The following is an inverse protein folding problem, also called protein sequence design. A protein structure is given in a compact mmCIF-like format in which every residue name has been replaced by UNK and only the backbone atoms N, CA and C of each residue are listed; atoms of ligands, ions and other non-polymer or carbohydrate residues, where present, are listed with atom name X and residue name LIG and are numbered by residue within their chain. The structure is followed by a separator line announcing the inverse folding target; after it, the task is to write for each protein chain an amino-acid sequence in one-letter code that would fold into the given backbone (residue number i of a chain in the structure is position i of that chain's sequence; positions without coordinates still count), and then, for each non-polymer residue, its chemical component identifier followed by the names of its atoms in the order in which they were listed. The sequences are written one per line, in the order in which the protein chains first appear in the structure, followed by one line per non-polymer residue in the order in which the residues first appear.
data_IF_130161561169
#
_entry.id   IF_130161561169
#
_cell.length_a   1.000
_cell.length_b   1.000
_cell.length_c   1.000
_cell.angle_alpha   90.00
_cell.angle_beta   90.00
_cell.angle_gamma   90.00
#
_symmetry.space_group_name_H-M   'P 1'
#
loop_
_entity.id
_entity.type
_entity.pdbx_description
1 polymer ?
#
# COMPACT_ATOMS: atom_id res chain seq x y z
N UNK A 1 10.02 -30.55 -0.79
CA UNK A 1 9.53 -29.51 -1.58
C UNK A 1 9.43 -28.52 -0.86
N UNK A 2 9.81 -26.92 -0.61
CA UNK A 2 9.54 -26.37 0.14
C UNK A 2 8.30 -26.01 0.22
N UNK A 3 7.33 -25.66 1.64
CA UNK A 3 6.06 -25.38 1.62
C UNK A 3 6.22 -23.64 0.81
N UNK A 4 5.22 -23.50 -0.08
CA UNK A 4 4.93 -22.31 -0.48
C UNK A 4 4.39 -21.44 0.55
N UNK A 5 4.96 -20.08 1.10
CA UNK A 5 4.46 -19.62 2.35
C UNK A 5 4.32 -18.35 2.06
N UNK A 6 3.10 -16.99 2.13
CA UNK A 6 2.79 -16.27 1.82
C UNK A 6 2.59 -15.62 3.31
N UNK A 7 3.07 -14.21 3.60
CA UNK A 7 3.00 -13.94 4.92
C UNK A 7 2.59 -12.01 4.08
N UNK A 8 1.63 -11.68 5.00
CA UNK A 8 1.20 -10.61 5.00
C UNK A 8 1.10 -9.79 6.16
N UNK A 9 1.87 -8.70 6.70
CA UNK A 9 1.94 -8.23 7.79
C UNK A 9 3.04 -6.42 8.17
N UNK A 10 2.19 -6.05 8.79
CA UNK A 10 3.28 -4.63 9.69
C UNK A 10 4.77 -4.46 9.02
N UNK A 11 4.79 -3.77 8.03
CA UNK A 11 6.35 -3.38 8.26
C UNK A 11 6.81 -2.82 9.54
N UNK A 12 8.30 -3.15 9.52
CA UNK A 12 9.69 -2.36 10.48
C UNK A 12 10.56 -1.65 9.86
N UNK A 13 11.08 -1.00 10.63
CA UNK A 13 12.88 -0.29 9.75
C UNK A 13 13.65 -1.30 9.44
N UNK A 14 13.74 -2.62 10.07
CA UNK A 14 14.43 -4.03 9.22
C UNK A 14 14.08 -4.17 8.03
N UNK A 15 13.00 -3.49 7.73
CA UNK A 15 11.82 -4.34 6.20
C UNK A 15 13.28 -3.04 5.14
N UNK A 16 13.74 -1.99 5.59
CA UNK A 16 14.28 -0.83 4.89
C UNK A 16 14.63 -0.90 3.54
N UNK A 17 15.56 -2.38 3.48
CA UNK A 17 16.63 -2.31 2.34
C UNK A 17 16.06 -3.13 1.21
N UNK A 18 15.13 -4.39 1.95
CA UNK A 18 14.35 -5.05 0.89
C UNK A 18 13.55 -4.50 0.49
N UNK A 19 12.47 -3.16 0.98
CA UNK A 19 11.60 -2.34 0.39
C UNK A 19 12.22 -1.16 -0.85
N UNK A 20 13.13 -0.81 -0.14
CA UNK A 20 14.09 -0.09 -0.83
C UNK A 20 14.73 -0.50 -2.37
N UNK A 21 14.82 -1.91 -2.57
CA UNK A 21 15.69 -2.74 -3.78
C UNK A 21 14.24 -2.68 -4.43
N UNK A 22 13.14 -3.08 -4.08
CA UNK A 22 11.87 -3.03 -4.89
C UNK A 22 11.44 -1.09 -5.46
N UNK A 23 12.14 -0.68 -4.41
CA UNK A 23 11.42 0.74 -5.36
C UNK A 23 12.04 1.55 -6.02
N UNK A 24 13.84 1.26 -5.99
CA UNK A 24 14.89 1.55 -6.90
C UNK A 24 14.56 1.49 -8.20
N UNK A 25 13.68 0.55 -8.78
CA UNK A 25 13.71 0.26 -10.48
C UNK A 25 12.44 1.34 -10.39
N UNK A 26 11.64 1.23 -9.49
CA UNK A 26 10.50 2.50 -9.78
C UNK A 26 11.15 4.22 -10.35
N UNK A 27 11.76 4.40 -9.24
CA UNK A 27 12.50 5.38 -9.43
C UNK A 27 14.05 5.81 -10.75
N UNK A 28 14.56 4.53 -11.04
CA UNK A 28 15.57 4.69 -12.21
C UNK A 28 14.56 4.18 -13.50
N UNK A 29 13.79 4.13 -13.87
CA UNK A 29 13.50 3.48 -14.73
C UNK A 29 12.19 3.26 -15.32
N UNK A 30 11.39 4.45 -14.77
CA UNK A 30 9.63 5.25 -14.38
C UNK A 30 9.47 6.53 -14.56
N UNK A 31 8.24 7.13 -14.44
CA UNK A 31 8.07 7.73 -14.02
C UNK A 31 6.60 8.08 -12.83
N UNK A 32 6.54 7.11 -12.46
CA UNK A 32 5.65 6.37 -11.54
C UNK A 32 5.69 6.46 -9.73
N UNK A 33 6.94 7.45 -9.82
CA UNK A 33 7.21 7.98 -8.47
C UNK A 33 7.44 9.29 -8.03
N UNK A 34 7.18 9.65 -7.00
CA UNK A 34 7.12 10.86 -6.38
C UNK A 34 8.37 11.73 -7.14
N UNK A 35 9.78 10.70 -6.07
CA UNK A 35 10.89 10.60 -6.63
C UNK A 35 11.65 10.92 -7.49
N UNK A 36 12.18 11.68 -7.50
CA UNK A 36 12.68 12.19 -8.84
C UNK A 36 14.63 11.37 -8.73
N UNK A 37 15.16 11.32 -7.33
CA UNK A 37 16.13 10.19 -7.52
C UNK A 37 15.83 9.19 -6.33
N UNK A 38 16.72 8.06 -6.53
CA UNK A 38 16.14 6.54 -5.77
C UNK A 38 17.05 7.64 -3.95
N UNK A 39 16.16 7.32 -3.19
CA UNK A 39 16.48 7.88 -1.73
C UNK A 39 17.25 7.19 -0.98
N UNK A 40 18.19 7.40 0.02
CA UNK A 40 19.22 6.88 0.68
C UNK A 40 18.52 6.13 1.46
N UNK A 41 18.94 4.67 1.93
CA UNK A 41 18.30 3.86 3.18
C UNK A 41 18.13 4.55 3.99
N UNK A 42 18.93 5.63 5.15
CA UNK A 42 18.38 6.07 6.20
C UNK A 42 17.12 6.80 6.03
N UNK A 43 17.25 7.62 4.52
CA UNK A 43 15.64 8.20 4.29
C UNK A 43 14.35 8.00 4.36
N UNK A 44 14.81 6.43 3.63
CA UNK A 44 13.71 5.64 2.96
C UNK A 44 13.50 4.97 4.63
N UNK A 45 14.02 4.49 5.44
CA UNK A 45 13.92 3.89 6.66
C UNK A 45 12.97 5.02 7.69
N UNK A 46 14.09 6.08 7.25
CA UNK A 46 13.31 7.29 7.99
C UNK A 46 11.41 7.53 8.03
N UNK A 47 11.27 7.23 6.43
CA UNK A 47 9.95 7.41 5.73
C UNK A 47 9.31 6.29 6.54
N UNK A 48 9.73 5.25 6.57
CA UNK A 48 8.53 4.49 6.82
C UNK A 48 8.60 4.63 8.55
N UNK A 49 9.34 4.84 9.07
CA UNK A 49 9.08 5.73 10.85
C UNK A 49 8.08 6.10 11.01
N UNK A 50 8.45 7.46 10.27
CA UNK A 50 7.36 8.34 10.20
C UNK A 50 5.69 8.11 10.11
N UNK A 51 5.56 7.36 8.94
CA UNK A 51 4.56 7.03 8.93
C UNK A 51 3.53 5.90 9.64
N UNK A 52 4.09 4.40 9.82
CA UNK A 52 4.25 3.29 10.34
C UNK A 52 3.55 3.66 11.65
N UNK A 53 3.41 4.82 12.61
CA UNK A 53 3.15 5.07 13.93
C UNK A 53 1.88 6.20 13.60
N UNK A 54 1.39 6.72 12.80
CA UNK A 54 0.78 8.02 11.89
C UNK A 54 -0.45 6.92 11.45
N UNK A 55 0.03 6.63 10.67
CA UNK A 55 -0.87 6.02 9.14
C UNK A 55 -0.69 4.29 8.75
N UNK A 56 0.02 3.69 8.25
CA UNK A 56 0.00 1.82 7.68
C UNK A 56 1.54 2.08 6.76
N UNK A 57 1.70 0.99 6.84
CA UNK A 57 2.38 0.19 6.26
C UNK A 57 2.93 -1.05 6.20
N UNK A 58 2.16 -1.84 5.11
CA UNK A 58 2.46 -3.28 5.18
C UNK A 58 3.00 -3.95 3.68
N UNK A 59 3.45 -5.19 3.88
CA UNK A 59 4.28 -5.70 3.01
C UNK A 59 3.74 -7.66 3.03
N UNK A 60 4.03 -7.72 1.87
CA UNK A 60 3.88 -9.37 1.23
C UNK A 60 5.07 -9.74 1.17
N UNK A 61 5.45 -11.13 2.26
CA UNK A 61 6.73 -11.86 1.72
C UNK A 61 6.11 -13.17 1.46
N UNK A 62 6.69 -13.72 0.10
CA UNK A 62 6.74 -15.03 -0.31
C UNK A 62 7.73 -15.79 -0.18
N UNK A 63 8.09 -16.86 0.88
CA UNK A 63 9.05 -17.88 0.97
C UNK A 63 10.33 -16.63 2.17
N UNK A 64 9.90 -15.83 2.83
CA UNK A 64 10.90 -15.26 3.76
C UNK A 64 11.18 -13.89 3.09
N UNK A 65 10.63 -13.49 1.24
CA UNK A 65 11.20 -12.41 0.61
C UNK A 65 10.38 -11.98 0.43
N UNK A 66 10.43 -10.33 0.60
CA UNK A 66 9.50 -9.05 0.21
C UNK A 66 9.26 -9.43 -1.13
N UNK A 67 7.96 -9.28 -1.74
CA UNK A 67 7.16 -9.37 -2.54
C UNK A 67 6.44 -8.10 -2.87
N UNK A 68 6.58 -7.26 -2.33
CA UNK A 68 5.52 -5.91 -2.66
C UNK A 68 5.13 -5.33 -1.08
N UNK A 69 4.49 -4.40 -0.87
CA UNK A 69 4.38 -3.20 -0.06
C UNK A 69 3.13 -2.17 -0.65
N UNK A 70 2.75 -1.41 0.43
CA UNK A 70 2.27 -0.87 0.18
C UNK A 70 1.85 0.57 1.69
N UNK A 71 1.60 1.47 1.50
CA UNK A 71 1.40 2.62 2.52
C UNK A 71 0.62 3.54 2.02
N UNK A 72 -0.11 4.25 3.64
CA UNK A 72 -0.80 5.35 3.01
C UNK A 72 -0.07 7.02 3.71
N UNK A 73 -0.39 8.08 2.90
CA UNK A 73 0.61 8.98 3.16
C UNK A 73 -0.65 10.11 3.42
N UNK A 74 -0.26 11.66 3.41
CA UNK A 74 -1.16 12.59 3.82
C UNK A 74 -1.14 13.50 2.06
N UNK A 75 -0.25 12.84 0.98
CA UNK A 75 -0.20 13.30 -0.04
C UNK A 75 -1.74 14.24 -0.54
N UNK A 76 -1.52 15.53 -0.78
CA UNK A 76 -2.51 16.42 -0.99
C UNK A 76 -4.24 15.84 -0.32
N UNK A 77 -4.11 15.62 0.87
CA UNK A 77 -5.05 15.28 1.57
C UNK A 77 -5.04 16.80 2.70
N UNK A 78 -6.17 17.67 2.86
CA UNK A 78 -6.25 18.67 3.43
C UNK A 78 -5.98 18.22 5.16
N UNK A 79 -5.72 19.50 5.71
CA UNK A 79 -4.91 19.31 7.11
C UNK A 79 -6.13 18.74 8.08
N UNK A 80 -7.38 19.49 7.74
CA UNK A 80 -8.71 19.13 8.07
C UNK A 80 -9.60 18.05 8.06
N UNK A 81 -8.98 17.81 6.78
CA UNK A 81 -9.58 16.31 6.23
C UNK A 81 -9.03 15.03 7.40
N UNK A 82 -9.32 14.76 8.49
CA UNK A 82 -8.90 13.52 9.88
C UNK A 82 -9.61 11.90 8.93
N UNK A 83 -10.35 12.18 7.96
CA UNK A 83 -11.02 10.11 7.34
C UNK A 83 -9.94 9.82 6.12
N UNK A 84 -9.09 10.93 5.50
CA UNK A 84 -9.01 10.28 4.34
C UNK A 84 -7.09 10.30 4.11
N UNK A 85 -6.85 9.19 2.97
CA UNK A 85 -5.70 9.04 2.75
C UNK A 85 -5.20 8.78 1.44
N UNK A 86 -4.09 8.90 1.12
CA UNK A 86 -3.12 8.77 -0.32
C UNK A 86 -2.85 7.45 -0.08
N UNK A 87 -3.00 6.46 -1.18
CA UNK A 87 -2.17 5.11 -1.17
C UNK A 87 -1.18 5.07 -1.87
N UNK A 88 -0.20 4.28 -1.60
CA UNK A 88 1.17 3.97 -2.55
C UNK A 88 1.16 2.58 -2.49
N UNK A 89 1.30 2.18 -3.77
CA UNK A 89 1.99 0.43 -4.17
C UNK A 89 3.04 0.50 -4.86
N UNK A 90 3.68 -0.47 -3.99
CA UNK A 90 4.86 -1.26 -5.15
C UNK A 90 5.25 -2.82 -4.98
N UNK A 91 5.48 -3.33 -6.36
CA UNK A 91 5.51 -4.67 -6.38
C UNK A 91 6.62 -5.21 -6.88
N UNK A 92 7.17 -5.90 -6.66
CA UNK A 92 8.37 -6.44 -7.36
C UNK A 92 8.00 -6.74 -8.45
N UNK A 93 9.09 -6.46 -9.24
CA UNK A 93 8.90 -6.78 -10.75
C UNK A 93 8.88 -8.15 -11.01
N UNK A 94 9.55 -9.00 -10.80
CA UNK A 94 8.84 -10.37 -10.99
C UNK A 94 8.11 -10.52 -10.25
N UNK A 95 7.34 -10.50 -9.22
CA UNK A 95 6.22 -10.83 -8.45
C UNK A 95 5.10 -9.98 -9.37
N UNK A 96 4.96 -9.00 -10.69
CA UNK A 96 4.10 -8.43 -11.07
C UNK A 96 2.77 -9.49 -11.74
N UNK A 97 1.14 -9.30 -11.38
CA UNK A 97 0.37 -10.26 -12.26
C UNK A 97 0.08 -11.06 -11.24
N UNK A 98 0.90 -11.52 -9.75
CA UNK A 98 1.35 -12.75 -9.10
C UNK A 98 -0.06 -12.54 -8.01
N UNK A 99 -0.89 -11.44 -8.18
CA UNK A 99 -1.77 -11.49 -6.93
C UNK A 99 -1.36 -10.45 -5.82
N UNK A 100 -0.23 -10.05 -5.54
CA UNK A 100 0.45 -9.29 -4.52
C UNK A 100 0.18 -8.22 -4.30
N UNK A 101 0.13 -7.48 -5.60
CA UNK A 101 -0.88 -5.74 -5.02
C UNK A 101 -2.91 -5.88 -4.50
N UNK A 102 -3.30 -6.71 -5.78
CA UNK A 102 -4.36 -7.54 -5.01
C UNK A 102 -4.36 -7.67 -3.45
N UNK A 103 -3.06 -8.69 -2.73
CA UNK A 103 -3.44 -9.08 -1.95
C UNK A 103 -3.47 -8.11 -0.64
N UNK A 104 -2.17 -7.06 -1.01
CA UNK A 104 -1.90 -5.99 -0.17
C UNK A 104 -3.31 -5.06 -0.07
N UNK A 105 -3.80 -4.76 -1.22
CA UNK A 105 -4.94 -3.70 -0.96
C UNK A 105 -6.09 -4.13 -0.66
N UNK A 106 -6.33 -5.65 -0.74
CA UNK A 106 -7.43 -6.19 0.02
C UNK A 106 -7.11 -5.63 2.18
N UNK A 107 -5.90 -6.12 2.77
CA UNK A 107 -5.75 -5.79 3.72
C UNK A 107 -6.05 -4.24 4.42
N UNK A 108 -5.51 -3.61 3.11
CA UNK A 108 -5.32 -2.30 3.69
C UNK A 108 -6.80 -1.41 3.72
N UNK A 109 -7.50 -2.06 2.66
CA UNK A 109 -9.05 -1.44 2.42
C UNK A 109 -9.76 -1.95 3.66
N UNK A 110 -9.54 -3.36 4.35
CA UNK A 110 -10.00 -3.78 5.51
C UNK A 110 -9.62 -3.41 7.34
N UNK A 111 -8.01 -2.73 7.08
CA UNK A 111 -7.70 -2.10 8.10
C UNK A 111 -8.47 -0.87 7.67
N UNK A 112 -8.57 0.19 6.69
CA UNK A 112 -9.20 1.39 6.39
C UNK A 112 -10.69 1.30 7.23
N UNK A 113 -11.50 0.18 6.70
CA UNK A 113 -12.64 0.51 7.44
C UNK A 113 -12.90 0.28 8.76
N UNK A 114 -11.94 -0.19 9.29
CA UNK A 114 -12.07 -0.63 10.76
C UNK A 114 -11.46 0.39 11.52
N UNK A 115 -10.22 1.23 10.94
CA UNK A 115 -9.80 2.25 11.17
C UNK A 115 -10.72 3.96 11.19
N UNK A 116 -11.78 2.94 10.65
CA UNK A 116 -12.95 4.49 10.47
C UNK A 116 -12.00 5.65 8.96
N UNK A 117 -11.49 5.22 8.37
CA UNK A 117 -11.17 6.08 7.33
C UNK A 117 -13.08 5.95 6.51
N UNK A 118 -13.08 7.11 5.69
CA UNK A 118 -14.03 7.29 4.60
C UNK A 118 -13.67 7.21 3.02
N UNK A 119 -12.30 7.88 3.22
CA UNK A 119 -11.82 8.12 1.40
C UNK A 119 -10.23 7.13 1.35
N UNK A 120 -10.16 7.07 0.45
CA UNK A 120 -8.64 6.97 0.05
C UNK A 120 -8.02 7.06 -1.40
N UNK A 121 -7.68 7.92 -1.55
CA UNK A 121 -6.95 8.69 -3.00
C UNK A 121 -5.48 7.28 -3.43
N UNK A 122 -5.54 7.87 -4.86
CA UNK A 122 -4.31 7.48 -5.55
C UNK A 122 -3.86 8.02 -6.36
N UNK A 123 -2.51 8.88 -6.61
CA UNK A 123 -2.02 9.35 -7.59
C UNK A 123 -1.40 9.17 -8.48
N UNK A 124 -1.62 8.74 -9.74
CA UNK A 124 -1.05 7.60 -10.81
C UNK A 124 -0.49 8.77 -11.99
N UNK A 125 0.63 8.50 -11.79
CA UNK A 125 1.40 9.64 -12.80
C UNK A 125 1.51 8.34 -14.27
N UNK A 126 0.74 9.15 -15.36
CA UNK A 126 0.64 9.27 -16.92
C UNK A 126 1.81 8.94 -17.54
N UNK A 127 1.89 8.18 -18.53
CA UNK A 127 1.06 7.13 -19.13
C UNK A 127 1.39 5.90 -17.93
N UNK A 128 0.15 5.13 -17.39
CA UNK A 128 0.58 3.99 -16.15
C UNK A 128 -1.05 3.47 -16.96
N UNK A 129 -1.28 2.54 -17.71
CA UNK A 129 -2.79 1.96 -17.94
C UNK A 129 -2.74 0.66 -16.78
N UNK A 130 -1.87 0.10 -16.67
CA UNK A 130 -1.82 -1.04 -15.86
C UNK A 130 -1.58 -0.68 -14.43
N UNK A 131 -1.75 0.40 -13.47
CA UNK A 131 -1.87 1.02 -12.31
C UNK A 131 -3.54 1.40 -12.64
N UNK A 132 -3.60 2.28 -13.88
CA UNK A 132 -5.15 2.47 -13.58
C UNK A 132 -6.67 1.36 -13.93
N UNK A 133 -5.80 0.08 -14.75
CA UNK A 133 -6.62 -0.80 -14.25
C UNK A 133 -6.92 -1.36 -13.37
N UNK A 134 -5.79 -1.47 -12.56
CA UNK A 134 -5.32 -2.10 -11.41
C UNK A 134 -6.29 -1.40 -9.86
N UNK A 135 -6.31 0.24 -10.21
CA UNK A 135 -7.12 0.92 -9.29
C UNK A 135 -8.92 0.93 -9.28
N UNK A 136 -9.11 0.69 -10.75
CA UNK A 136 -10.36 0.53 -11.42
C UNK A 136 -11.02 -0.86 -10.39
N UNK A 137 -10.08 -2.09 -10.83
CA UNK A 137 -10.32 -3.45 -10.18
C UNK A 137 -10.85 -3.04 -8.80
N UNK A 138 -9.87 -2.17 -8.22
CA UNK A 138 -10.06 -2.25 -6.86
C UNK A 138 -10.72 -1.30 -6.14
N UNK A 139 -12.43 -0.88 -7.29
CA UNK A 139 -13.38 0.05 -7.03
C UNK A 139 -12.77 1.57 -6.58
N UNK A 140 -11.92 2.10 -7.18
CA UNK A 140 -11.57 3.72 -7.84
C UNK A 140 -12.36 3.87 -8.76
N UNK A 141 -12.65 5.47 -8.52
CA UNK A 141 -12.68 6.15 -10.12
C UNK A 141 -11.88 7.03 -10.05
N UNK A 142 -12.14 7.91 -11.29
CA UNK A 142 -11.20 9.05 -11.96
C UNK A 142 -11.48 10.35 -11.38
N UNK A 143 -11.00 10.89 -10.88
CA UNK A 143 -11.45 12.37 -10.27
C UNK A 143 -10.84 13.14 -11.16
N UNK A 144 -9.79 13.23 -11.36
CA UNK A 144 -9.26 14.71 -12.19
C UNK A 144 -7.73 13.66 -12.65
N UNK A 145 -7.49 15.06 -13.76
CA UNK A 145 -6.48 15.00 -13.85
C UNK A 145 -5.28 16.08 -14.32
N UNK A 146 -4.22 16.51 -14.17
CA UNK A 146 -3.28 17.49 -13.93
C UNK A 146 -1.79 17.28 -13.93
N UNK A 147 -1.76 18.07 -15.23
CA UNK A 147 -0.07 17.82 -15.18
C UNK A 147 0.71 16.55 -15.39
N UNK A 148 -0.49 15.61 -16.22
CA UNK A 148 -0.38 14.18 -16.19
C UNK A 148 -0.58 13.64 -14.95
N UNK A 149 -0.94 13.77 -13.82
CA UNK A 149 -0.92 13.19 -12.63
C UNK A 149 -2.53 12.71 -12.80
N UNK A 150 -3.11 11.58 -12.72
CA UNK A 150 -4.70 11.05 -12.65
C UNK A 150 -4.53 10.56 -10.80
N UNK A 151 -5.55 11.46 -10.53
CA UNK A 151 -6.52 11.68 -9.49
C UNK A 151 -7.58 10.36 -9.63
N UNK A 152 -6.82 9.14 -8.58
CA UNK A 152 -8.51 8.44 -7.98
C UNK A 152 -8.40 8.47 -7.43
N UNK A 153 -9.92 7.86 -6.85
CA UNK A 153 -10.48 7.64 -5.25
C UNK A 153 -11.33 6.58 -5.28
N UNK A 154 -11.33 6.50 -3.85
CA UNK A 154 -12.82 5.19 -3.71
C UNK A 154 -13.11 5.62 -2.40
N UNK A 155 -14.53 5.88 -2.26
CA UNK A 155 -15.23 5.83 -0.89
C UNK A 155 -14.80 4.41 0.26
N UNK A 156 -14.58 4.82 1.07
CA UNK A 156 -14.46 3.78 2.29
C UNK A 156 -15.65 4.02 3.39
N UNK A 157 -16.41 2.69 3.92
CA UNK A 157 -17.40 2.41 4.72
C UNK A 157 -16.68 2.19 5.72
N UNK A 158 -17.31 3.78 7.23
CA UNK A 158 -16.70 3.22 8.21
C UNK A 158 -17.06 2.37 8.49
N UNK A 159 -16.18 1.51 10.45
CA UNK A 159 -16.94 0.96 11.21
C UNK A 159 -17.60 1.31 12.18
N UNK A 160 -17.15 2.44 12.71
CA UNK A 160 -18.21 3.46 12.94
C UNK A 160 -18.24 4.96 12.15
N UNK A 161 -19.45 5.10 12.17
CA UNK A 161 -19.76 6.50 11.13
C UNK A 161 -20.03 7.62 11.84
N UNK A 162 -19.98 7.50 13.06
CA UNK A 162 -19.80 8.50 14.25
C UNK A 162 -18.55 9.01 14.80
N UNK A 163 -17.42 7.89 13.97
CA UNK A 163 -15.94 8.75 14.84
C UNK A 163 -15.56 10.17 14.41
N UNK A 164 -14.85 10.24 15.46
CA UNK A 164 -14.59 11.36 15.29
C UNK A 164 -13.14 12.11 14.52
N UNK A 165 -12.56 10.78 14.37
CA UNK A 165 -11.08 10.74 13.73
C UNK A 165 -10.75 9.58 13.47
N UNK A 166 -10.29 9.13 12.43
CA UNK A 166 -9.54 7.76 12.46
C UNK A 166 -8.79 7.24 13.37
N UNK A 167 -8.60 5.70 13.79
CA UNK A 167 -8.02 5.06 14.60
C UNK A 167 -6.84 4.84 13.83
N UNK A 168 -5.69 4.70 14.74
CA UNK A 168 -4.47 4.05 14.41
C UNK A 168 -4.09 2.77 13.74
N UNK A 169 -3.39 2.40 12.61
CA UNK A 169 -3.81 1.42 12.16
C UNK A 169 -3.31 0.22 12.50
N UNK A 170 -1.67 0.84 13.09
CA UNK A 170 -0.96 -0.01 14.22
C UNK A 170 -1.58 -1.03 15.13
N UNK A 171 -3.28 -0.27 16.10
CA UNK A 171 -3.82 -0.54 16.98
C UNK A 171 -4.70 -1.58 16.59
N UNK A 172 -5.12 -1.55 15.60
CA UNK A 172 -5.59 -2.63 14.45
C UNK A 172 -5.21 -3.83 14.06
N UNK A 173 -3.83 -3.79 13.73
CA UNK A 173 -3.02 -4.65 13.39
C UNK A 173 -2.39 -5.93 14.84
N UNK A 174 -2.37 -5.00 16.05
CA UNK A 174 -1.83 -4.95 16.91
C UNK A 174 -3.04 -6.21 18.29
N UNK A 175 -4.35 -5.87 17.42
CA UNK A 175 -5.79 -6.73 17.91
C UNK A 175 -5.87 -8.04 17.46
N UNK A 176 -4.91 -8.83 16.73
CA UNK A 176 -4.84 -10.28 16.63
C UNK A 176 -5.66 -10.51 14.97
N UNK A 177 -5.09 -9.39 14.15
CA UNK A 177 -5.70 -9.51 12.92
C UNK A 177 -4.97 -10.59 11.81
N UNK A 178 -5.29 -12.04 12.76
CA UNK A 178 -4.32 -13.13 11.62
C UNK A 178 -4.89 -13.71 10.56
N UNK A 179 -6.59 -13.39 11.05
CA UNK A 179 -7.61 -13.93 9.82
C UNK A 179 -7.84 -13.38 8.81
N UNK A 180 -7.50 -11.93 8.79
CA UNK A 180 -7.56 -10.85 7.41
C UNK A 180 -6.09 -10.82 6.91
N UNK A 181 -5.32 -11.38 7.58
CA UNK A 181 -3.65 -11.45 6.70
C UNK A 181 -3.61 -12.71 6.42
N UNK A 182 -4.03 -13.56 6.70
CA UNK A 182 -4.21 -14.95 6.11
C UNK A 182 -5.23 -14.88 5.02
N UNK A 183 -6.27 -14.14 5.04
CA UNK A 183 -7.18 -13.86 3.74
C UNK A 183 -6.52 -13.14 2.70
N UNK A 184 -6.00 -12.14 2.81
CA UNK A 184 -4.93 -11.45 2.13
C UNK A 184 -3.89 -12.16 1.34
N UNK A 185 -3.31 -13.11 2.07
CA UNK A 185 -2.32 -13.91 1.73
C UNK A 185 -2.47 -15.25 0.51
N UNK A 186 -4.33 -15.02 0.32
CA UNK A 186 -4.79 -16.29 -0.55
C UNK A 186 -5.07 -15.41 -2.16
N UNK A 187 -4.84 -14.54 -1.99
CA UNK A 187 -4.74 -13.63 -3.19
C UNK A 187 -3.29 -13.79 -3.81
N UNK A 188 -2.37 -14.09 -3.28
CA UNK A 188 -1.18 -14.34 -4.15
C UNK A 188 -1.31 -15.87 -4.41
N UNK A 189 -0.68 -15.80 -6.03
CA UNK A 189 -0.85 -17.25 -6.68
C UNK A 189 0.14 -18.03 -6.30
N UNK A 190 -0.05 -19.54 -5.98
CA UNK A 190 0.77 -20.19 -5.49
C UNK A 190 1.60 -20.41 -7.04
N UNK A 191 3.18 -20.77 -6.43
CA UNK A 191 4.30 -20.85 -7.38
C UNK A 191 5.10 -19.48 -7.71
N UNK A 192 4.12 -18.30 -6.90
CA UNK A 192 5.56 -17.37 -7.81
C UNK A 192 6.84 -17.05 -6.54
N UNK A 193 7.24 -16.89 -7.60
CA UNK A 193 8.90 -16.84 -7.17
C UNK A 193 9.41 -15.31 -7.26
N UNK A 194 10.44 -14.40 -6.26
CA UNK A 194 10.57 -13.55 -5.75
C UNK A 194 12.10 -13.09 -6.22
#
# INVERSE_FOLDING_TARGET
MSDFRVAVRRTNEWDGPSMLKIYTPYVEKTHYTPDAEVPTLAEYVQRIDTYTYGRMWILTEINNQTAGFCFLTDRDIPKDDLFSADAQLYVSEKCLHSGVGTSLYNLMLDIMHHANYRRVTAHINLPNDAAVAFHKKMGFHEVSETDGVLLMERAIEPEDPNAKRFTKAYLILAQDYEAAREHAATFVKKGTVV
#
